data_IF_933342441345
#
_entry.id   IF_933342441345
#
_cell.length_a   1.000
_cell.length_b   1.000
_cell.length_c   1.000
_cell.angle_alpha   90.00
_cell.angle_beta   90.00
_cell.angle_gamma   90.00
#
_symmetry.space_group_name_H-M   'P 1'
#
loop_
_entity.id
_entity.type
_entity.pdbx_description
1 polymer ?
#
# COMPACT_ATOMS: atom_id res chain seq x y z
N UNK A 1 -8.20 -24.70 73.19
CA UNK A 1 -7.32 -24.63 72.47
C UNK A 1 -8.22 -25.26 70.54
N UNK A 2 -7.82 -24.32 69.59
CA UNK A 2 -8.59 -24.72 67.92
C UNK A 2 -9.67 -23.85 67.82
N UNK A 3 -9.52 -22.99 67.04
CA UNK A 3 -10.50 -21.91 66.51
C UNK A 3 -11.24 -22.57 65.43
N UNK A 4 -12.49 -22.69 65.48
CA UNK A 4 -13.83 -22.24 64.44
C UNK A 4 -13.60 -21.25 63.54
N UNK A 5 -13.36 -21.74 62.38
CA UNK A 5 -14.10 -21.06 60.69
C UNK A 5 -14.61 -19.62 60.56
N UNK A 6 -14.14 -19.39 59.17
CA UNK A 6 -15.18 -17.96 58.92
C UNK A 6 -14.59 -16.80 58.51
N UNK A 7 -14.48 -16.30 57.86
CA UNK A 7 -14.96 -15.80 56.27
C UNK A 7 -13.85 -15.32 55.08
N UNK A 8 -13.28 -16.14 54.03
CA UNK A 8 -12.46 -15.38 53.16
C UNK A 8 -13.54 -14.51 52.07
N UNK A 9 -13.99 -13.23 52.23
CA UNK A 9 -14.95 -12.65 51.38
C UNK A 9 -13.94 -12.29 50.12
N UNK A 10 -14.53 -13.16 48.82
CA UNK A 10 -13.53 -12.82 47.34
C UNK A 10 -14.61 -11.49 47.16
N UNK A 11 -13.55 -10.13 46.59
CA UNK A 11 -14.17 -9.42 46.23
C UNK A 11 -14.66 -9.80 44.50
N UNK A 12 -15.56 -9.86 43.93
CA UNK A 12 -15.87 -10.13 42.48
C UNK A 12 -16.00 -8.83 41.89
N UNK A 13 -14.74 -8.60 41.08
CA UNK A 13 -14.90 -7.49 40.31
C UNK A 13 -14.86 -7.80 39.07
N UNK A 14 -16.16 -7.41 38.07
CA UNK A 14 -16.51 -7.47 37.44
C UNK A 14 -16.02 -6.45 36.12
N UNK A 15 -15.31 -6.86 35.51
CA UNK A 15 -14.53 -6.53 34.17
C UNK A 15 -15.54 -6.73 33.49
N UNK A 16 -16.35 -5.14 32.65
CA UNK A 16 -16.92 -5.29 31.54
C UNK A 16 -16.01 -5.11 30.48
N UNK A 17 -16.06 -5.97 29.85
CA UNK A 17 -15.13 -5.68 28.23
C UNK A 17 -15.87 -5.13 27.87
N UNK A 18 -15.56 -3.83 27.21
CA UNK A 18 -16.06 -2.64 26.02
C UNK A 18 -15.39 -3.46 25.03
N UNK A 19 -16.20 -4.16 24.48
CA UNK A 19 -15.74 -4.36 22.92
C UNK A 19 -15.66 -3.40 22.06
N UNK A 20 -14.78 -2.98 21.93
CA UNK A 20 -14.66 -1.64 20.69
C UNK A 20 -14.72 -2.78 19.69
N UNK A 21 -15.89 -2.77 18.93
CA UNK A 21 -16.03 -2.80 17.96
C UNK A 21 -14.98 -2.13 16.43
N UNK A 22 -13.68 -2.86 16.82
CA UNK A 22 -13.07 -2.27 15.27
C UNK A 22 -13.46 -2.83 14.32
N UNK A 23 -13.58 -1.83 13.18
CA UNK A 23 -14.41 -1.61 11.99
C UNK A 23 -13.32 -2.86 10.49
N UNK A 24 -13.26 -4.33 10.43
CA UNK A 24 -12.56 -4.61 9.92
C UNK A 24 -12.37 -3.38 8.22
N UNK A 25 -11.14 -2.89 8.11
CA UNK A 25 -10.86 -2.50 7.03
C UNK A 25 -10.56 -3.24 5.76
N UNK A 26 -11.47 -3.83 4.90
CA UNK A 26 -11.52 -4.36 3.65
C UNK A 26 -10.40 -4.02 3.01
N UNK A 27 -9.29 -4.87 2.52
CA UNK A 27 -8.14 -4.75 1.82
C UNK A 27 -8.19 -5.96 0.90
N UNK A 28 -7.78 -5.28 -0.53
CA UNK A 28 -7.42 -6.18 -1.39
C UNK A 28 -5.73 -6.01 -1.67
N UNK A 29 -5.05 -6.79 -2.36
CA UNK A 29 -3.87 -6.73 -3.04
C UNK A 29 -3.40 -7.20 -3.96
N UNK A 30 -2.85 -6.61 -4.97
CA UNK A 30 -2.19 -7.27 -5.98
C UNK A 30 -0.74 -7.10 -6.07
N UNK A 31 0.37 -7.88 -6.70
CA UNK A 31 1.26 -8.18 -6.92
C UNK A 31 1.75 -8.40 -8.21
N UNK A 32 2.75 -8.15 -9.16
CA UNK A 32 3.28 -8.40 -9.80
C UNK A 32 5.04 -8.47 -9.71
N UNK A 33 4.80 -9.63 -10.64
CA UNK A 33 6.69 -9.86 -10.78
C UNK A 33 7.15 -10.16 -12.01
N UNK A 34 8.45 -9.88 -12.82
CA UNK A 34 8.71 -10.28 -14.05
C UNK A 34 10.26 -11.45 -14.09
N UNK A 35 10.58 -11.54 -15.48
CA UNK A 35 11.62 -12.61 -15.38
C UNK A 35 12.83 -11.65 -15.21
N UNK A 36 12.88 -9.93 -15.29
CA UNK A 36 13.99 -9.10 -15.14
C UNK A 36 14.19 -8.77 -13.50
N UNK A 37 13.32 -9.60 -13.44
CA UNK A 37 13.73 -8.91 -11.31
C UNK A 37 12.68 -7.53 -10.98
N UNK A 38 11.94 -6.96 -11.59
CA UNK A 38 10.82 -5.90 -11.61
C UNK A 38 9.61 -6.76 -10.44
N UNK A 39 9.50 -5.79 -9.23
CA UNK A 39 8.23 -6.68 -8.46
C UNK A 39 7.61 -5.66 -7.99
N UNK A 40 6.54 -5.49 -7.74
CA UNK A 40 5.56 -4.93 -7.65
C UNK A 40 4.65 -5.41 -6.57
N UNK A 41 3.73 -4.25 -5.76
CA UNK A 41 2.58 -4.73 -4.89
C UNK A 41 1.66 -3.16 -4.53
N UNK A 42 0.64 -3.24 -4.81
CA UNK A 42 -0.36 -2.13 -4.84
C UNK A 42 -1.48 -2.94 -3.59
N UNK A 43 -1.53 -2.24 -2.33
CA UNK A 43 -2.54 -2.69 -1.58
C UNK A 43 -3.97 -1.62 -1.43
N UNK A 44 -5.31 -1.74 -1.83
CA UNK A 44 -6.17 -0.86 -1.93
C UNK A 44 -7.29 -1.28 -0.58
N UNK A 45 -7.07 -0.26 0.19
CA UNK A 45 -7.68 -0.21 1.25
C UNK A 45 -8.81 0.99 1.51
N UNK A 46 -10.15 0.27 2.41
CA UNK A 46 -11.02 1.86 2.71
C UNK A 46 -11.20 2.14 4.16
N UNK A 47 -10.99 3.15 3.90
CA UNK A 47 -11.09 3.69 5.56
C UNK A 47 -12.29 4.83 5.51
N UNK A 48 -13.65 5.19 6.15
CA UNK A 48 -14.62 5.77 5.91
C UNK A 48 -14.39 6.50 4.50
N UNK A 49 -14.47 6.83 3.99
CA UNK A 49 -14.76 7.40 2.69
C UNK A 49 -13.88 7.88 1.87
N UNK A 50 -12.64 7.49 2.15
CA UNK A 50 -11.68 7.22 1.69
C UNK A 50 -10.73 5.80 1.21
N UNK A 51 -10.29 6.15 -0.14
CA UNK A 51 -9.36 4.86 -0.39
C UNK A 51 -8.07 5.46 -0.41
N UNK A 52 -7.09 4.16 0.42
CA UNK A 52 -6.14 4.17 0.80
C UNK A 52 -5.05 3.33 -0.07
N UNK A 53 -4.19 3.75 -1.42
CA UNK A 53 -3.39 2.80 -2.01
C UNK A 53 -2.55 2.59 -1.39
N UNK A 54 -1.32 1.82 -0.66
CA UNK A 54 -0.06 1.91 -0.68
C UNK A 54 0.77 0.82 -2.06
N UNK A 55 1.71 1.53 -2.43
CA UNK A 55 2.28 1.34 -3.93
C UNK A 55 3.96 1.04 -3.43
N UNK A 56 4.34 -0.30 -3.79
CA UNK A 56 5.58 -0.44 -3.23
C UNK A 56 6.45 -1.16 -4.75
N UNK A 57 7.64 -1.18 -4.63
CA UNK A 57 8.90 -1.54 -5.18
C UNK A 57 9.37 -2.56 -4.44
N UNK A 58 8.22 -3.83 -4.27
CA UNK A 58 8.85 -4.81 -3.80
C UNK A 58 10.16 -5.91 -4.05
N UNK A 59 11.05 -5.25 -5.18
CA UNK A 59 12.16 -6.27 -5.76
C UNK A 59 13.59 -5.94 -4.30
N UNK A 60 14.29 -7.12 -4.47
CA UNK A 60 15.02 -7.42 -3.76
C UNK A 60 16.80 -6.97 -4.29
N UNK A 61 16.17 -6.55 -5.33
CA UNK A 61 17.90 -6.19 -6.32
C UNK A 61 17.83 -4.85 -6.30
N UNK A 62 18.80 -4.38 -6.47
CA UNK A 62 19.51 -3.27 -6.42
C UNK A 62 19.24 -2.35 -7.18
N UNK A 63 19.03 -0.96 -7.18
CA UNK A 63 18.29 -0.11 -8.84
C UNK A 63 19.41 0.15 -9.73
N UNK A 64 19.77 -0.23 -10.78
CA UNK A 64 20.83 0.61 -11.58
C UNK A 64 20.89 0.64 -12.52
N UNK A 65 19.49 0.75 -13.02
CA UNK A 65 18.67 1.16 -14.60
C UNK A 65 17.45 2.18 -13.89
N UNK A 66 17.24 3.18 -14.66
CA UNK A 66 15.41 3.97 -14.11
C UNK A 66 14.82 3.15 -14.83
N UNK A 67 14.82 2.31 -15.37
CA UNK A 67 13.60 1.57 -16.44
C UNK A 67 13.19 0.28 -14.73
N UNK A 68 13.88 0.23 -14.27
CA UNK A 68 13.49 -0.52 -12.09
C UNK A 68 12.74 -0.05 -11.53
N UNK A 69 12.99 1.21 -11.83
CA UNK A 69 11.86 2.85 -10.80
C UNK A 69 10.61 2.28 -10.97
N UNK A 70 9.72 2.35 -10.19
CA UNK A 70 8.21 2.19 -10.25
C UNK A 70 7.86 3.48 -10.32
N UNK A 71 6.75 4.31 -11.35
CA UNK A 71 6.51 5.48 -11.44
C UNK A 71 4.92 5.93 -11.08
N UNK A 72 4.33 4.66 -11.53
CA UNK A 72 2.67 4.76 -11.63
C UNK A 72 2.55 3.64 -11.38
N UNK A 73 1.10 3.71 -11.13
CA UNK A 73 0.34 2.62 -10.76
C UNK A 73 -0.76 2.77 -11.40
N UNK A 74 -1.78 1.79 -12.55
CA UNK A 74 -3.19 2.16 -13.16
C UNK A 74 -4.18 0.91 -12.62
N UNK A 75 -5.20 1.41 -12.51
CA UNK A 75 -6.09 0.63 -12.20
C UNK A 75 -7.66 1.11 -12.94
N UNK A 76 -8.53 0.34 -12.18
CA UNK A 76 -10.15 0.86 -12.56
C UNK A 76 -10.71 0.18 -11.40
N UNK A 77 -12.36 1.26 -11.39
CA UNK A 77 -13.28 0.41 -10.48
C UNK A 77 -13.63 1.54 -9.26
N UNK A 78 -12.15 2.26 -9.31
CA UNK A 78 -12.87 3.48 -8.48
C UNK A 78 -11.98 4.87 -9.30
N UNK A 79 -13.08 5.25 -9.59
CA UNK A 79 -12.64 6.43 -10.53
C UNK A 79 -13.59 8.34 -9.72
N UNK A 80 -12.88 9.06 -10.21
CA UNK A 80 -13.29 10.21 -9.96
C UNK A 80 -12.78 10.82 -8.59
N UNK A 81 -12.02 10.54 -7.71
CA UNK A 81 -11.90 10.26 -6.45
C UNK A 81 -10.84 11.71 -6.38
N UNK A 82 -11.05 12.83 -5.07
CA UNK A 82 -10.07 13.47 -4.23
C UNK A 82 -8.69 13.41 -4.32
N UNK A 83 -7.22 13.80 -4.51
CA UNK A 83 -6.53 13.30 -3.89
C UNK A 83 -6.28 14.31 -2.64
N UNK A 84 -5.55 13.30 -1.86
CA UNK A 84 -5.94 14.18 -0.26
C UNK A 84 -4.08 14.04 0.05
N UNK A 85 -3.62 12.97 -0.07
CA UNK A 85 -2.16 13.00 0.59
C UNK A 85 -1.61 11.98 -0.47
N UNK A 86 -0.23 12.00 -0.03
CA UNK A 86 1.02 11.09 -0.56
C UNK A 86 1.89 11.09 0.56
N UNK A 87 1.52 9.86 1.44
CA UNK A 87 2.88 10.19 2.63
C UNK A 87 3.95 8.75 2.30
N UNK A 88 5.14 8.70 3.03
CA UNK A 88 5.70 8.13 3.31
C UNK A 88 5.59 6.89 4.61
N UNK A 89 5.23 6.30 4.69
CA UNK A 89 5.37 5.00 5.57
C UNK A 89 6.74 4.63 6.58
N UNK A 90 6.66 4.34 7.68
CA UNK A 90 7.49 3.65 8.42
C UNK A 90 8.54 3.23 7.79
N UNK A 91 9.72 2.92 7.71
CA UNK A 91 10.39 2.47 7.21
C UNK A 91 11.42 2.87 5.73
N UNK A 92 10.80 3.19 5.09
CA UNK A 92 10.79 4.14 3.78
C UNK A 92 11.26 5.98 4.00
N UNK A 93 12.32 6.09 2.96
CA UNK A 93 13.09 7.51 3.10
C UNK A 93 13.61 7.55 1.11
N UNK A 94 13.46 9.24 0.97
CA UNK A 94 13.83 9.64 0.23
C UNK A 94 15.34 10.32 0.29
N UNK A 95 16.42 9.42 -1.30
CA UNK A 95 17.57 9.81 -1.38
C UNK A 95 17.44 11.13 -2.20
N UNK A 96 18.83 11.52 -1.86
CA UNK A 96 19.31 12.99 -3.35
C UNK A 96 18.25 14.35 -3.12
N UNK A 97 17.49 13.93 -2.03
CA UNK A 97 16.18 15.31 -1.71
C UNK A 97 15.43 15.51 -0.68
N UNK A 98 14.75 16.01 -0.56
CA UNK A 98 14.22 16.20 1.16
C UNK A 98 13.31 15.67 0.97
N UNK A 99 12.46 14.81 2.25
CA UNK A 99 11.20 14.44 2.71
C UNK A 99 10.35 14.74 3.29
N UNK A 100 10.43 16.21 3.34
CA UNK A 100 9.40 17.31 4.27
C UNK A 100 8.28 16.43 4.87
N UNK A 101 9.39 15.99 6.00
CA UNK A 101 8.55 15.12 6.91
C UNK A 101 7.64 14.12 6.57
N UNK A 102 8.10 13.34 5.76
CA UNK A 102 7.43 12.04 4.90
C UNK A 102 6.20 12.82 4.08
N UNK A 103 5.86 14.13 4.17
CA UNK A 103 4.87 14.23 2.22
C UNK A 103 5.66 14.67 1.19
N UNK A 104 4.93 13.64 0.61
CA UNK A 104 5.88 13.87 -0.69
C UNK A 104 4.77 13.93 -1.82
N UNK A 105 3.87 14.22 -2.08
CA UNK A 105 2.20 14.59 -2.69
C UNK A 105 2.69 15.65 -3.61
N UNK A 106 3.50 16.64 -3.07
CA UNK A 106 4.04 17.47 -4.31
C UNK A 106 4.63 17.34 -5.42
N UNK A 107 5.28 15.74 -5.63
CA UNK A 107 5.51 14.89 -6.68
C UNK A 107 4.77 14.16 -6.81
N UNK A 108 3.50 13.60 -6.93
CA UNK A 108 2.88 12.67 -7.29
C UNK A 108 1.23 13.30 -8.14
N UNK A 109 0.38 12.58 -8.76
CA UNK A 109 -0.74 13.05 -9.12
C UNK A 109 -1.50 11.47 -9.21
N UNK A 110 -2.61 11.75 -8.92
CA UNK A 110 -3.54 11.04 -9.61
C UNK A 110 -4.87 11.87 -10.75
N UNK A 111 -5.16 10.90 -11.52
CA UNK A 111 -5.97 10.77 -12.84
C UNK A 111 -6.99 9.78 -12.67
N UNK A 112 -8.23 10.15 -13.49
CA UNK A 112 -8.96 9.11 -13.97
C UNK A 112 -9.88 9.65 -14.97
N UNK A 113 -10.64 9.02 -15.65
CA UNK A 113 -11.27 9.13 -16.94
C UNK A 113 -9.98 8.90 -18.08
N UNK A 114 -9.40 8.18 -17.97
CA UNK A 114 -8.41 7.74 -18.91
C UNK A 114 -9.56 6.98 -19.78
N UNK A 115 -8.97 6.77 -21.16
CA UNK A 115 -9.69 6.13 -22.35
C UNK A 115 -8.11 5.13 -22.96
N UNK A 116 -6.66 5.74 -22.71
CA UNK A 116 -5.53 4.92 -23.43
C UNK A 116 -4.76 4.82 -22.39
N UNK A 117 -4.85 4.70 -20.87
CA UNK A 117 -3.86 3.62 -20.00
C UNK A 117 -4.13 2.57 -20.32
N UNK A 118 -2.27 1.98 -20.45
CA UNK A 118 -2.10 0.73 -19.85
C UNK A 118 -3.71 -0.42 -19.54
N UNK A 119 -3.65 -1.37 -20.67
CA UNK A 119 -4.71 -2.28 -19.88
C UNK A 119 -6.17 -2.28 -19.81
N UNK A 120 -6.11 -1.03 -20.46
CA UNK A 120 -7.69 -0.62 -19.92
C UNK A 120 -8.02 0.28 -18.46
N UNK A 121 -6.80 0.31 -17.97
CA UNK A 121 -7.42 1.13 -16.90
C UNK A 121 -8.02 2.66 -17.04
N UNK A 122 -8.90 2.87 -16.11
CA UNK A 122 -9.62 3.86 -16.03
C UNK A 122 -8.84 5.10 -15.13
N UNK A 123 -7.94 4.93 -14.13
CA UNK A 123 -7.71 5.76 -13.30
C UNK A 123 -5.64 5.32 -13.13
N UNK A 124 -5.46 5.60 -12.33
CA UNK A 124 -3.70 6.14 -11.89
C UNK A 124 -3.33 6.67 -11.03
N UNK A 125 -2.10 6.65 -10.50
CA UNK A 125 -1.50 7.55 -9.83
C UNK A 125 -0.36 7.32 -10.11
N UNK A 126 0.47 8.57 -10.96
CA UNK A 126 2.05 8.37 -11.17
C UNK A 126 2.81 9.64 -10.59
N UNK A 127 4.36 9.46 -10.60
CA UNK A 127 5.15 10.50 -10.45
C UNK A 127 5.57 11.14 -11.62
N UNK A 128 5.24 10.51 -12.61
CA UNK A 128 5.81 11.41 -14.25
C UNK A 128 5.09 11.35 -14.78
N UNK A 129 5.16 12.55 -16.01
CA UNK A 129 3.82 12.22 -17.09
C UNK A 129 4.12 10.95 -18.00
N UNK A 130 4.59 10.52 -18.05
CA UNK A 130 4.23 8.79 -18.50
C UNK A 130 4.74 9.42 -20.42
N UNK A 131 5.54 10.32 -20.81
CA UNK A 131 5.86 10.22 -22.41
C UNK A 131 5.52 9.40 -23.17
N UNK A 132 5.22 9.52 -24.25
CA UNK A 132 4.55 10.63 -24.86
C UNK A 132 3.14 11.10 -24.32
N UNK A 133 2.34 9.85 -23.91
CA UNK A 133 1.09 10.04 -23.75
C UNK A 133 0.71 11.45 -22.99
N UNK A 134 1.91 11.61 -22.08
CA UNK A 134 1.06 12.74 -21.08
C UNK A 134 0.25 12.54 -20.20
N UNK A 135 -0.30 11.51 -19.87
CA UNK A 135 -1.31 11.16 -19.00
C UNK A 135 -1.36 11.79 -17.50
N UNK A 136 -0.19 12.75 -16.96
CA UNK A 136 -0.22 13.50 -15.48
C UNK A 136 0.88 14.45 -15.96
N UNK A 137 0.36 15.77 -15.76
CA UNK A 137 0.73 16.87 -16.25
C UNK A 137 1.42 17.94 -14.92
N UNK A 138 0.60 17.76 -13.58
CA UNK A 138 0.86 18.19 -12.51
C UNK A 138 0.42 17.64 -11.17
N UNK A 139 1.60 17.55 -10.36
CA UNK A 139 1.13 16.77 -9.39
C UNK A 139 -0.16 17.33 -8.46
N UNK A 140 -1.17 16.88 -7.92
CA UNK A 140 -2.42 16.84 -7.46
C UNK A 140 -2.52 16.34 -6.29
N UNK A 141 -1.70 15.63 -5.08
CA UNK A 141 -2.11 15.54 -3.63
C UNK A 141 -1.31 16.86 -3.20
N UNK A 142 -1.32 16.88 -1.49
CA UNK A 142 -1.10 18.18 -0.79
C UNK A 142 0.18 17.71 -0.80
N UNK A 143 0.66 18.79 -0.26
CA UNK A 143 2.48 19.25 0.02
C UNK A 143 2.97 20.30 -0.78
N UNK A 144 4.32 20.66 -0.82
CA UNK A 144 4.86 21.57 -1.54
C UNK A 144 6.01 20.80 -2.01
N UNK A 145 5.92 21.35 -3.37
CA UNK A 145 6.99 20.75 -4.57
C UNK A 145 8.55 20.59 -3.55
N UNK A 146 8.99 19.61 -3.87
CA UNK A 146 10.00 19.02 -2.80
C UNK A 146 11.15 18.79 -3.73
N UNK A 147 11.34 18.56 -5.01
CA UNK A 147 12.60 18.58 -6.21
C UNK A 147 11.76 18.79 -7.31
N UNK A 148 12.75 20.21 -7.96
CA UNK A 148 12.57 20.84 -9.08
C UNK A 148 12.63 19.97 -10.81
N UNK A 149 12.21 20.35 -12.03
CA UNK A 149 11.06 21.28 -12.03
C UNK A 149 9.34 20.46 -11.35
N UNK A 150 8.33 21.29 -11.32
CA UNK A 150 6.81 21.39 -10.99
C UNK A 150 6.18 20.27 -11.97
N UNK A 151 6.36 20.52 -13.04
CA UNK A 151 5.45 19.20 -13.38
C UNK A 151 6.31 17.98 -13.73
N UNK A 152 5.74 16.65 -13.69
CA UNK A 152 5.85 15.64 -13.70
C UNK A 152 6.46 14.88 -14.68
N UNK A 153 7.65 15.09 -15.10
CA UNK A 153 8.34 14.94 -16.42
C UNK A 153 9.27 14.44 -16.02
N UNK A 154 9.96 13.64 -15.18
CA UNK A 154 10.85 12.43 -15.17
C UNK A 154 11.06 11.26 -14.07
N UNK A 155 12.30 10.92 -13.70
CA UNK A 155 12.04 10.66 -12.79
C UNK A 155 12.14 10.48 -11.19
N UNK A 156 11.99 12.08 -10.89
CA UNK A 156 11.73 12.45 -9.60
C UNK A 156 10.89 11.84 -8.49
N UNK A 157 11.26 11.83 -7.56
CA UNK A 157 10.64 10.57 -6.37
C UNK A 157 9.74 9.08 -6.74
N UNK A 158 10.15 8.78 -7.96
CA UNK A 158 9.56 7.37 -8.19
C UNK A 158 10.11 6.33 -7.28
N UNK A 159 9.51 5.34 -7.34
CA UNK A 159 9.84 4.23 -6.01
C UNK A 159 11.16 3.30 -6.41
N UNK A 160 12.07 3.38 -5.56
CA UNK A 160 13.39 2.20 -6.03
C UNK A 160 12.73 0.78 -5.33
N UNK A 161 13.51 0.11 -5.74
CA UNK A 161 13.08 -1.39 -4.82
C UNK A 161 13.78 -1.25 -3.22
N UNK A 162 12.72 -2.44 -2.61
CA UNK A 162 12.92 -2.82 -1.25
C UNK A 162 14.51 -3.12 -1.03
N UNK A 163 15.18 -3.78 -1.81
CA UNK A 163 16.57 -4.36 -1.97
C UNK A 163 17.76 -3.11 -2.45
N UNK A 164 17.38 -1.81 -2.59
CA UNK A 164 18.17 -1.09 -3.05
C UNK A 164 19.04 -0.48 -2.45
N UNK A 165 20.87 -0.36 -2.71
CA UNK A 165 21.50 -0.14 -2.09
C UNK A 165 21.93 1.42 -2.20
N UNK A 166 21.96 2.28 -1.58
CA UNK A 166 22.29 4.00 -1.90
C UNK A 166 23.57 4.07 -1.48
N UNK A 167 24.54 3.15 -1.26
CA UNK A 167 25.72 3.65 -1.11
C UNK A 167 26.77 2.81 -2.75
N UNK A 168 26.06 2.18 -3.74
CA UNK A 168 26.40 1.96 -5.16
C UNK A 168 26.07 3.68 -5.25
N UNK A 169 26.75 3.80 -6.38
CA UNK A 169 26.76 5.20 -6.91
C UNK A 169 25.93 5.06 -7.75
N UNK A 170 24.57 5.38 -7.73
CA UNK A 170 23.91 5.49 -9.40
C UNK A 170 24.90 5.79 -10.40
N UNK A 171 24.20 5.43 -11.33
CA UNK A 171 25.02 6.51 -13.09
C UNK A 171 23.72 7.12 -13.26
N UNK A 172 23.86 8.42 -13.51
CA UNK A 172 23.19 9.48 -14.64
C UNK A 172 22.08 9.73 -13.99
N UNK A 173 20.81 9.29 -14.33
CA UNK A 173 19.55 9.84 -14.06
C UNK A 173 19.10 9.34 -12.34
N UNK A 174 19.38 8.24 -12.05
CA UNK A 174 19.46 7.77 -10.75
C UNK A 174 20.39 8.23 -9.72
N UNK A 175 21.60 9.05 -9.70
CA UNK A 175 21.78 9.82 -8.96
C UNK A 175 21.98 11.51 -8.88
N UNK A 176 21.37 11.88 -10.13
CA UNK A 176 20.62 12.94 -10.28
C UNK A 176 19.09 13.05 -9.89
N UNK A 177 18.54 12.51 -9.48
CA UNK A 177 17.14 12.90 -9.38
C UNK A 177 16.56 12.31 -7.81
N UNK A 178 15.80 12.83 -6.79
CA UNK A 178 15.13 12.49 -5.60
C UNK A 178 14.71 11.18 -5.82
N UNK A 179 15.06 9.93 -5.23
CA UNK A 179 13.96 8.89 -5.20
C UNK A 179 13.49 7.92 -4.45
N UNK A 180 12.53 7.52 -3.87
CA UNK A 180 11.69 6.78 -2.68
C UNK A 180 11.99 5.34 -2.83
N UNK A 181 12.89 5.05 -1.61
CA UNK A 181 12.63 3.59 -1.30
C UNK A 181 11.61 2.99 -0.98
N UNK A 182 11.14 1.43 -2.03
CA UNK A 182 9.90 0.75 -1.27
C UNK A 182 8.58 1.14 -1.37
N UNK A 183 8.29 2.37 -1.03
CA UNK A 183 6.90 2.18 -0.96
C UNK A 183 6.39 3.99 -0.74
N UNK A 184 5.05 4.37 -1.32
CA UNK A 184 3.96 5.43 -1.11
C UNK A 184 2.75 4.90 -0.83
N UNK A 185 2.16 5.23 0.43
CA UNK A 185 0.74 5.58 0.80
C UNK A 185 -0.26 6.68 0.36
N UNK A 186 -0.63 6.59 -0.05
CA UNK A 186 -1.51 7.69 -0.95
C UNK A 186 -3.32 7.42 -0.49
N UNK A 187 -3.87 8.34 0.04
CA UNK A 187 -4.95 8.92 0.53
C UNK A 187 -5.77 9.67 -0.75
N UNK A 188 -7.18 9.02 -1.38
CA UNK A 188 -7.99 9.54 -2.22
C UNK A 188 -9.34 9.54 -1.32
N UNK A 189 -9.95 10.71 -1.27
CA UNK A 189 -11.55 10.98 -0.66
C UNK A 189 -12.61 10.87 -1.52
N UNK A 190 -13.54 11.09 -1.40
CA UNK A 190 -14.90 10.69 -1.74
C UNK A 190 -15.62 9.48 -2.08
N UNK A 191 -15.12 8.57 -1.85
CA UNK A 191 -15.52 7.24 -2.30
C UNK A 191 -16.87 7.03 -1.71
N UNK A 192 -17.72 6.43 -2.61
CA UNK A 192 -18.73 6.30 -2.42
C UNK A 192 -18.77 5.24 -1.05
N UNK A 193 -20.09 5.15 0.26
CA UNK A 193 -20.79 4.56 1.35
C UNK A 193 -20.54 3.21 1.43
N UNK A 194 -20.39 2.39 0.35
CA UNK A 194 -21.00 1.15 -0.26
C UNK A 194 -19.99 0.81 -1.47
N UNK A 195 -18.75 1.30 -1.52
CA UNK A 195 -17.76 1.01 -2.50
C UNK A 195 -17.20 -0.38 -2.52
N UNK A 196 -17.47 -1.39 -3.34
CA UNK A 196 -17.24 -2.83 -3.65
C UNK A 196 -15.54 -2.66 -3.76
N UNK A 197 -14.71 -3.37 -2.74
CA UNK A 197 -13.55 -3.00 -3.33
C UNK A 197 -12.95 -4.21 -3.88
N UNK A 198 -13.74 -5.00 -4.40
CA UNK A 198 -13.28 -5.87 -5.29
C UNK A 198 -13.89 -5.77 -6.79
N UNK A 199 -14.46 -4.62 -6.87
CA UNK A 199 -14.57 -3.89 -7.78
C UNK A 199 -13.22 -3.43 -8.69
N UNK A 200 -11.92 -3.25 -7.82
CA UNK A 200 -10.46 -3.02 -8.26
C UNK A 200 -10.15 -3.96 -9.49
N UNK A 201 -10.06 -3.48 -10.81
CA UNK A 201 -9.88 -4.25 -11.63
C UNK A 201 -8.74 -3.80 -12.29
N UNK A 202 -8.01 -4.38 -13.71
CA UNK A 202 -6.91 -3.83 -14.74
C UNK A 202 -5.79 -3.10 -14.17
N UNK A 203 -5.29 -3.72 -12.78
CA UNK A 203 -4.17 -2.99 -11.98
C UNK A 203 -2.85 -3.80 -12.86
N UNK A 204 -1.98 -2.56 -13.12
CA UNK A 204 -1.12 -2.89 -13.40
C UNK A 204 0.20 -1.87 -13.18
N UNK A 205 1.44 -1.37 -12.67
CA UNK A 205 2.59 -1.43 -12.54
C UNK A 205 2.91 -0.71 -13.54
N UNK A 206 3.70 0.68 -13.86
CA UNK A 206 4.56 0.78 -14.88
C UNK A 206 5.89 1.60 -14.35
N UNK A 207 7.13 1.20 -14.57
CA UNK A 207 8.43 1.22 -14.71
C UNK A 207 8.70 2.21 -15.84
N UNK A 208 10.17 3.43 -15.13
CA UNK A 208 10.36 4.24 -15.56
C UNK A 208 9.28 5.38 -16.23
N UNK A 209 9.79 6.52 -17.32
CA UNK A 209 9.01 7.32 -17.96
C UNK A 209 8.48 7.97 -18.97
N UNK A 210 8.89 6.79 -19.39
CA UNK A 210 7.70 6.10 -21.10
C UNK A 210 6.94 5.66 -20.86
N UNK A 211 5.72 6.07 -21.25
CA UNK A 211 3.95 4.86 -21.01
C UNK A 211 4.99 3.43 -21.69
N UNK A 212 5.75 3.43 -22.72
CA UNK A 212 6.02 1.91 -23.51
C UNK A 212 7.12 1.59 -22.96
N UNK A 213 7.92 2.12 -21.89
CA UNK A 213 8.77 1.59 -20.92
C UNK A 213 7.48 0.35 -19.97
N UNK A 214 8.02 -0.95 -19.49
CA UNK A 214 7.95 -1.89 -18.87
C UNK A 214 6.97 -1.65 -17.97
N UNK A 215 5.40 -2.35 -18.42
CA UNK A 215 4.21 -2.74 -17.68
C UNK A 215 3.66 -3.86 -17.08
N UNK A 216 4.03 -4.15 -15.54
CA UNK A 216 3.81 -5.25 -15.41
C UNK A 216 2.41 -5.73 -14.60
N UNK A 217 1.76 -6.64 -15.21
CA UNK A 217 0.00 -7.30 -14.53
C UNK A 217 0.38 -7.99 -13.75
N UNK A 218 -0.81 -8.20 -12.57
CA UNK A 218 -0.73 -9.38 -11.77
C UNK A 218 -0.85 -10.80 -12.55
N UNK A 219 -0.54 -11.68 -12.38
CA UNK A 219 -0.85 -12.73 -12.67
C UNK A 219 -3.06 -13.05 -12.82
N UNK A 220 -3.24 -13.34 -14.16
CA UNK A 220 -4.75 -13.06 -14.12
C UNK A 220 -5.17 -14.58 -13.76
N UNK A 221 -5.75 -14.57 -12.05
CA UNK A 221 -5.69 -15.32 -11.29
C UNK A 221 -6.48 -14.87 -9.87
N UNK A 222 -7.51 -15.36 -8.94
CA UNK A 222 -7.73 -15.30 -7.70
C UNK A 222 -6.60 -15.84 -7.04
N UNK A 223 -5.76 -14.56 -6.15
CA UNK A 223 -4.90 -15.25 -4.97
C UNK A 223 -5.53 -14.39 -3.74
N UNK A 224 -6.39 -15.64 -3.26
CA UNK A 224 -7.24 -14.75 -1.85
C UNK A 224 -5.65 -15.41 -1.22
N UNK A 225 -5.29 -13.95 -0.71
CA UNK A 225 -4.53 -14.19 0.70
C UNK A 225 -5.79 -14.33 2.12
N UNK A 226 -4.94 -15.47 2.86
CA UNK A 226 -5.76 -15.69 3.95
C UNK A 226 -5.80 -14.78 4.78
N UNK A 227 -7.34 -14.39 5.28
CA UNK A 227 -6.91 -13.56 6.57
C UNK A 227 -6.40 -13.90 7.91
N UNK A 228 -5.41 -12.70 8.36
CA UNK A 228 -5.05 -12.83 9.65
C UNK A 228 -5.76 -13.07 10.95
N UNK A 229 -7.31 -13.98 10.76
CA UNK A 229 -7.89 -14.16 11.84
C UNK A 229 -8.38 -15.43 11.94
N UNK A 230 -8.07 -16.50 10.44
CA UNK A 230 -8.64 -18.19 10.52
C UNK A 230 -7.52 -18.93 11.59
N UNK A 231 -6.46 -18.20 11.28
CA UNK A 231 -5.27 -18.97 12.93
C UNK A 231 -6.05 -18.55 13.83
N UNK A 232 -6.54 -17.23 14.42
CA UNK A 232 -7.04 -17.12 15.89
C UNK A 232 -7.98 -18.06 15.88
N UNK A 233 -9.00 -17.63 14.66
CA UNK A 233 -10.60 -18.73 15.03
C UNK A 233 -10.24 -20.48 15.37
N UNK A 234 -9.11 -20.84 14.53
CA UNK A 234 -8.67 -21.82 14.69
C UNK A 234 -8.10 -22.35 16.07
N UNK A 235 -7.04 -21.66 16.62
CA UNK A 235 -6.32 -21.45 18.11
C UNK A 235 -7.54 -21.31 18.75
N UNK A 236 -9.04 -20.34 19.23
CA UNK A 236 -9.92 -20.62 20.18
C UNK A 236 -10.51 -21.58 19.83
N UNK A 237 -11.04 -22.23 18.75
CA UNK A 237 -11.57 -23.45 18.58
C UNK A 237 -10.69 -24.67 19.35
N UNK A 238 -10.15 -24.76 19.22
CA UNK A 238 -8.79 -25.82 19.79
C UNK A 238 -8.46 -25.90 20.99
N UNK A 239 -8.20 -24.53 21.73
CA UNK A 239 -8.50 -24.15 23.17
C UNK A 239 -9.92 -24.62 23.71
N UNK A 240 -10.77 -23.75 22.66
CA UNK A 240 -11.99 -24.75 23.22
C UNK A 240 -12.39 -25.99 23.76
N UNK A 241 -11.79 -26.80 23.02
CA UNK A 241 -12.18 -28.36 22.86
C UNK A 241 -11.17 -28.78 23.85
N UNK A 242 -10.23 -28.55 24.08
CA UNK A 242 -8.81 -29.00 25.04
C UNK A 242 -9.67 -29.17 26.43
N UNK A 243 -10.37 -27.85 26.63
CA UNK A 243 -11.01 -27.37 27.64
C UNK A 243 -12.32 -28.17 27.98
N UNK A 244 -12.82 -28.81 27.16
CA UNK A 244 -14.37 -29.69 27.44
C UNK A 244 -13.89 -31.21 27.54
N UNK A 245 -12.40 -31.49 26.60
CA UNK A 245 -12.00 -32.87 26.24
C UNK A 245 -11.56 -33.07 28.06
N UNK A 246 -10.64 -32.39 28.88
CA UNK A 246 -10.53 -32.34 29.92
C UNK A 246 -11.31 -32.64 31.01
N UNK A 247 -12.54 -31.71 30.69
CA UNK A 247 -14.16 -32.19 32.11
C UNK A 247 -14.68 -32.83 31.75
N UNK A 248 -14.92 -33.83 30.97
CA UNK A 248 -15.22 -35.03 30.31
C UNK A 248 -14.17 -36.21 30.89
N UNK A 249 -12.75 -36.73 31.88
CA UNK A 249 -12.36 -37.34 32.02
C UNK A 249 -12.68 -37.42 33.70
N UNK A 250 -13.10 -36.40 34.23
CA UNK A 250 -13.03 -36.23 36.08
C UNK A 250 -14.68 -36.49 36.24
N UNK A 251 -14.97 -36.85 35.38
CA UNK A 251 -16.51 -37.37 35.81
C UNK A 251 -16.98 -38.68 35.77
#
# INVERSE_FOLDING_TARGET
MNTVMKHLRSLFAGIAAVAVMTGTAFATTFTATDTFGRSAEAIFSVSGTNLQVTLANTSNADVMDPTFVLTALFFSGANGLTPISALLPTGTVVFNGPSNGGNVGGEWAYGSGFTTAPHGATAGISSSGLSPSGLFGQPNFNGPNLGGPKSLDGLQYGITSAGDVFSTPGVGDLANNALIKNSVVFTLGGLAANFDINSISNVSFQYGTDIANANITPPQGPTPVPEPGTLLLLGIGGFGLAIWGKRRKSA
#
